data_IF_498926556714
#
_entry.id   IF_498926556714
#
_cell.length_a   1.000
_cell.length_b   1.000
_cell.length_c   1.000
_cell.angle_alpha   90.00
_cell.angle_beta   90.00
_cell.angle_gamma   90.00
#
_symmetry.space_group_name_H-M   'P 1'
#
loop_
_entity.id
_entity.type
_entity.pdbx_description
1 polymer ?
#
# COMPACT_ATOMS: atom_id res chain seq x y z
N UNK A 1 -10.20 4.01 -20.69
CA UNK A 1 -10.48 3.11 -19.32
C UNK A 1 -11.21 4.14 -18.04
N UNK A 2 -12.62 4.30 -17.66
CA UNK A 2 -13.39 4.79 -17.11
C UNK A 2 -12.43 5.05 -15.34
N UNK A 3 -12.83 5.78 -14.90
CA UNK A 3 -11.91 6.56 -13.82
C UNK A 3 -12.68 5.42 -12.83
N UNK A 4 -12.39 5.53 -11.17
CA UNK A 4 -13.42 5.10 -10.02
C UNK A 4 -14.05 6.11 -10.13
N UNK A 5 -15.35 5.43 -10.01
CA UNK A 5 -16.22 6.28 -8.85
C UNK A 5 -15.76 7.17 -8.23
N UNK A 6 -15.62 8.44 -7.16
CA UNK A 6 -15.75 9.11 -6.43
C UNK A 6 -14.30 8.71 -6.13
N UNK A 7 -13.29 8.41 -6.90
CA UNK A 7 -11.91 8.56 -6.24
C UNK A 7 -11.57 9.71 -6.76
N UNK A 8 -11.16 10.28 -5.70
CA UNK A 8 -9.73 11.75 -5.77
C UNK A 8 -8.84 10.90 -5.59
N UNK A 9 -7.67 11.67 -5.94
CA UNK A 9 -6.38 11.57 -5.98
C UNK A 9 -5.38 12.61 -4.69
N UNK A 10 -5.55 11.62 -3.66
CA UNK A 10 -4.97 12.03 -2.30
C UNK A 10 -3.50 12.62 -2.95
N UNK A 11 -2.28 11.73 -3.33
CA UNK A 11 -1.17 12.11 -3.41
C UNK A 11 -0.60 11.35 -4.69
N UNK A 12 0.05 11.73 -5.57
CA UNK A 12 0.76 11.19 -6.81
C UNK A 12 2.21 10.99 -6.60
N UNK A 13 3.59 10.22 -7.47
CA UNK A 13 3.93 10.35 -7.29
C UNK A 13 4.60 10.18 -9.08
N UNK A 14 5.33 10.47 -9.63
CA UNK A 14 6.52 9.96 -10.84
C UNK A 14 7.00 9.05 -10.39
N UNK A 15 6.67 7.83 -11.34
CA UNK A 15 7.32 6.53 -11.50
C UNK A 15 8.04 6.08 -12.91
N UNK A 16 8.92 5.65 -12.53
CA UNK A 16 8.78 4.42 -13.99
C UNK A 16 8.43 3.09 -13.69
N UNK A 17 7.70 2.64 -14.68
CA UNK A 17 7.03 1.29 -15.32
C UNK A 17 8.34 0.37 -15.83
N UNK A 18 8.03 -0.65 -15.54
CA UNK A 18 9.58 -1.46 -15.83
C UNK A 18 8.54 -2.65 -16.65
N UNK A 19 8.54 -2.33 -17.96
CA UNK A 19 7.62 -3.36 -19.41
C UNK A 19 8.91 -4.18 -19.52
N UNK A 20 8.12 -5.76 -19.91
CA UNK A 20 9.27 -6.63 -20.58
C UNK A 20 9.48 -6.45 -21.64
N UNK A 21 8.00 -5.88 -22.64
CA UNK A 21 7.88 -5.57 -23.81
C UNK A 21 8.22 -3.90 -24.71
N UNK A 22 7.99 -3.02 -23.47
CA UNK A 22 8.42 -1.72 -23.95
C UNK A 22 9.43 -1.04 -23.27
N UNK A 23 9.89 -1.87 -22.16
CA UNK A 23 11.23 -1.53 -21.47
C UNK A 23 10.42 -0.35 -19.92
N UNK A 24 11.66 0.42 -20.07
CA UNK A 24 11.58 1.97 -18.64
C UNK A 24 10.41 3.00 -19.46
N UNK A 25 9.26 3.18 -18.63
CA UNK A 25 8.76 4.29 -18.94
C UNK A 25 8.14 5.45 -18.12
N UNK A 26 8.26 6.89 -18.08
CA UNK A 26 7.72 7.43 -16.87
C UNK A 26 6.08 7.17 -16.93
N UNK A 27 5.74 7.16 -15.83
CA UNK A 27 3.98 7.09 -15.11
C UNK A 27 4.16 8.41 -13.88
N UNK A 28 2.78 8.46 -13.53
CA UNK A 28 1.70 8.75 -12.82
C UNK A 28 1.36 7.65 -11.99
N UNK A 29 2.26 7.72 -10.67
CA UNK A 29 1.17 6.54 -9.78
C UNK A 29 0.62 7.29 -8.53
N UNK A 30 -0.31 7.27 -8.86
CA UNK A 30 -1.39 7.76 -7.64
C UNK A 30 -2.26 7.41 -6.63
N UNK A 31 -2.15 7.43 -5.53
CA UNK A 31 -2.81 6.76 -4.44
C UNK A 31 -4.24 7.54 -3.97
N UNK A 32 -5.24 6.99 -4.31
CA UNK A 32 -6.41 7.90 -4.27
C UNK A 32 -6.99 7.10 -2.89
N UNK A 33 -8.76 7.77 -2.96
CA UNK A 33 -9.08 7.72 -1.59
C UNK A 33 -10.26 5.97 -1.91
N UNK A 34 -10.25 5.77 -3.06
CA UNK A 34 -11.08 4.56 -3.30
C UNK A 34 -9.89 3.26 -3.54
N UNK A 35 -8.82 3.67 -4.36
CA UNK A 35 -7.91 3.11 -4.99
C UNK A 35 -6.74 3.35 -5.93
N UNK A 36 -6.08 2.94 -6.51
CA UNK A 36 -4.75 3.12 -7.18
C UNK A 36 -5.08 3.56 -8.69
N UNK A 37 -4.53 4.43 -8.96
CA UNK A 37 -4.60 4.79 -10.61
C UNK A 37 -2.99 5.37 -11.05
N UNK A 38 -2.57 4.62 -11.94
CA UNK A 38 -1.79 5.45 -12.75
C UNK A 38 -1.93 6.15 -14.15
N UNK A 39 -1.29 7.17 -14.44
CA UNK A 39 -1.34 7.92 -15.84
C UNK A 39 -0.34 8.63 -16.54
N UNK A 40 -0.67 8.40 -17.96
CA UNK A 40 0.47 9.27 -18.91
C UNK A 40 0.83 10.35 -18.19
N UNK A 41 1.88 10.56 -17.96
CA UNK A 41 2.25 12.06 -17.46
C UNK A 41 2.05 13.31 -18.21
N UNK A 42 2.24 13.27 -19.32
CA UNK A 42 1.76 14.19 -20.17
C UNK A 42 0.94 14.76 -20.54
N UNK A 43 -0.41 13.68 -20.89
CA UNK A 43 -1.97 13.45 -21.10
C UNK A 43 -3.18 13.51 -19.51
N UNK A 44 -2.28 12.87 -18.63
CA UNK A 44 -2.99 12.62 -17.60
C UNK A 44 -4.19 11.13 -18.03
N UNK A 45 -3.76 10.81 -19.05
CA UNK A 45 -4.46 10.01 -18.97
C UNK A 45 -4.49 8.46 -18.30
N UNK A 46 -5.68 7.94 -17.79
CA UNK A 46 -5.63 6.82 -17.28
C UNK A 46 -4.98 5.33 -18.24
N UNK A 47 -3.49 4.70 -17.26
CA UNK A 47 -3.74 3.85 -18.40
C UNK A 47 -3.67 2.26 -17.02
N UNK A 48 -3.96 2.74 -16.62
CA UNK A 48 -4.56 1.46 -15.25
C UNK A 48 -5.29 1.87 -13.92
N UNK A 49 -6.25 1.50 -13.46
CA UNK A 49 -6.86 1.33 -11.93
C UNK A 49 -7.12 0.38 -10.89
N UNK A 50 -6.87 0.27 -10.47
CA UNK A 50 -7.46 -0.94 -9.28
C UNK A 50 -8.13 -0.26 -8.08
N UNK A 51 -8.80 -0.34 -7.31
CA UNK A 51 -9.74 -0.46 -6.56
C UNK A 51 -8.94 -1.52 -5.14
N UNK A 52 -8.97 -0.98 -4.28
CA UNK A 52 -8.37 -1.42 -2.90
C UNK A 52 -8.78 -2.98 -2.60
N UNK A 53 -9.93 -3.34 -3.07
CA UNK A 53 -10.54 -4.46 -2.87
C UNK A 53 -9.96 -5.55 -4.41
N UNK A 54 -9.20 -5.22 -5.45
CA UNK A 54 -8.50 -5.90 -6.35
C UNK A 54 -6.66 -5.80 -6.50
N UNK A 55 -6.50 -5.28 -5.33
CA UNK A 55 -5.24 -5.28 -4.83
C UNK A 55 -5.01 -6.12 -4.05
N UNK A 56 -4.25 -7.46 -4.77
CA UNK A 56 -3.63 -7.98 -4.35
C UNK A 56 -2.55 -8.19 -3.21
N UNK A 57 -1.10 -7.69 -3.79
CA UNK A 57 -0.10 -7.41 -2.61
C UNK A 57 0.66 -5.83 -3.33
N UNK A 58 0.93 -5.70 -2.21
CA UNK A 58 1.53 -3.86 -2.79
C UNK A 58 2.72 -4.37 -2.15
N UNK A 59 3.82 -4.68 -2.35
CA UNK A 59 5.74 -4.87 -1.96
C UNK A 59 6.42 -4.18 -1.94
N UNK A 60 7.76 -3.92 -1.42
CA UNK A 60 9.04 -3.92 -2.01
C UNK A 60 9.41 -4.89 -2.71
N UNK A 61 10.40 -4.46 -3.76
CA UNK A 61 10.78 -5.63 -4.66
C UNK A 61 12.14 -5.71 -4.14
N UNK A 62 13.01 -6.92 -4.10
CA UNK A 62 14.08 -7.47 -3.76
C UNK A 62 15.07 -7.22 -3.50
N UNK A 63 16.51 -6.75 -3.25
CA UNK A 63 17.35 -6.27 -3.60
C UNK A 63 17.26 -4.79 -4.32
N UNK A 64 16.32 -3.47 -4.08
CA UNK A 64 16.47 -2.97 -4.86
C UNK A 64 15.98 -1.72 -3.97
N UNK A 65 16.55 -0.89 -3.48
CA UNK A 65 16.34 0.68 -2.77
C UNK A 65 14.91 1.04 -3.67
N UNK A 66 14.60 1.41 -4.82
CA UNK A 66 13.75 2.06 -5.54
C UNK A 66 12.41 1.31 -5.96
N UNK A 67 12.81 -0.02 -5.98
CA UNK A 67 11.55 -0.72 -6.75
C UNK A 67 10.62 -1.30 -5.95
N UNK A 68 9.76 -1.73 -6.20
CA UNK A 68 8.28 -1.86 -6.03
C UNK A 68 7.19 -2.31 -6.83
N UNK A 69 6.65 -3.81 -6.33
CA UNK A 69 5.44 -4.54 -7.06
C UNK A 69 4.05 -4.13 -6.44
N UNK A 70 3.39 -4.20 -7.83
CA UNK A 70 1.92 -4.03 -7.11
C UNK A 70 1.47 -5.53 -8.19
N UNK A 71 0.50 -6.31 -7.16
CA UNK A 71 -0.25 -7.01 -8.13
C UNK A 71 -1.80 -7.25 -8.05
N UNK A 72 -2.41 -6.90 -8.98
CA UNK A 72 -3.77 -6.53 -8.75
C UNK A 72 -4.70 -7.26 -9.39
N UNK A 73 -5.88 -7.76 -9.54
CA UNK A 73 -6.87 -7.96 -9.81
C UNK A 73 -7.39 -7.38 -12.01
N UNK A 74 -7.31 -7.78 -12.44
CA UNK A 74 -7.90 -7.04 -13.59
C UNK A 74 -9.47 -7.42 -13.94
N UNK A 75 -10.38 -6.62 -14.21
CA UNK A 75 -11.82 -7.03 -15.02
C UNK A 75 -11.49 -8.45 -15.80
N UNK A 76 -12.39 -9.62 -14.91
CA UNK A 76 -12.04 -10.95 -15.44
C UNK A 76 -10.89 -11.77 -15.00
N UNK A 77 -10.04 -11.21 -14.65
CA UNK A 77 -8.71 -11.78 -14.26
C UNK A 77 -8.40 -12.32 -12.91
N UNK A 78 -8.77 -13.10 -12.29
CA UNK A 78 -8.79 -13.59 -10.66
C UNK A 78 -7.23 -13.68 -9.85
N UNK A 79 -6.34 -14.16 -11.14
CA UNK A 79 -4.90 -14.82 -10.81
C UNK A 79 -4.53 -13.31 -10.47
N UNK A 80 -4.75 -11.87 -11.18
CA UNK A 80 -3.76 -10.86 -11.31
C UNK A 80 -2.75 -10.42 -12.44
N UNK A 81 -2.41 -9.40 -12.11
CA UNK A 81 -0.94 -8.95 -12.84
C UNK A 81 -0.31 -8.72 -12.39
N UNK A 82 0.98 -8.81 -12.65
CA UNK A 82 2.10 -8.47 -11.76
C UNK A 82 2.93 -7.19 -12.38
N UNK A 83 2.79 -5.97 -11.78
CA UNK A 83 3.82 -4.55 -12.57
C UNK A 83 4.73 -4.24 -11.07
N UNK A 84 5.90 -4.15 -12.12
CA UNK A 84 7.01 -3.14 -10.96
C UNK A 84 7.32 -1.72 -12.10
N UNK A 85 7.62 -1.40 -10.46
CA UNK A 85 7.52 0.41 -10.60
C UNK A 85 8.88 0.63 -10.22
N UNK A 86 9.26 1.98 -10.15
CA UNK A 86 10.71 2.42 -9.11
C UNK A 86 10.38 3.91 -9.11
N UNK A 87 10.85 4.38 -7.51
CA UNK A 87 10.58 5.82 -7.58
C UNK A 87 11.58 6.08 -6.68
N UNK A 88 12.04 7.41 -6.33
CA UNK A 88 13.21 7.46 -5.26
C UNK A 88 12.40 7.86 -3.96
N UNK A 89 10.62 8.16 -4.49
CA UNK A 89 9.90 8.22 -2.63
C UNK A 89 9.47 6.91 -2.64
N UNK A 90 10.21 5.78 -3.03
CA UNK A 90 9.13 4.19 -2.83
C UNK A 90 9.01 4.19 -1.30
N UNK A 91 9.64 4.62 0.05
CA UNK A 91 9.50 4.20 0.68
C UNK A 91 7.82 5.45 1.49
N UNK A 92 8.00 6.41 1.12
CA UNK A 92 6.60 7.35 1.04
C UNK A 92 5.63 6.86 0.32
N UNK A 93 5.88 6.64 -0.79
CA UNK A 93 4.62 5.89 -1.84
C UNK A 93 3.82 4.49 -1.03
N UNK A 94 4.90 4.01 -0.56
CA UNK A 94 4.46 2.55 0.18
C UNK A 94 3.56 2.70 1.32
N UNK A 95 4.07 3.66 2.26
CA UNK A 95 3.49 4.14 3.64
C UNK A 95 2.20 4.64 3.50
N UNK A 96 1.89 6.03 2.39
CA UNK A 96 0.53 6.08 1.58
C UNK A 96 -0.29 5.20 1.33
N UNK A 97 0.26 4.23 0.47
CA UNK A 97 -0.88 3.19 0.21
C UNK A 97 -1.30 2.27 1.40
N UNK A 98 -0.49 1.79 2.08
CA UNK A 98 -0.59 1.27 3.26
C UNK A 98 -1.60 1.87 4.61
N UNK A 99 -1.98 3.14 4.53
CA UNK A 99 -2.92 3.64 5.06
C UNK A 99 -4.12 2.88 4.78
N UNK A 100 -4.45 2.47 3.61
CA UNK A 100 -5.85 1.79 2.87
C UNK A 100 -5.53 0.15 2.78
N UNK A 101 -4.77 0.14 3.64
CA UNK A 101 -4.37 -1.20 3.44
C UNK A 101 -5.21 -2.50 4.22
N UNK A 102 -6.03 -2.12 5.75
CA UNK A 102 -7.04 -2.95 5.78
C UNK A 102 -8.36 -3.13 4.82
N UNK A 103 -8.16 -2.41 3.80
CA UNK A 103 -9.60 -2.66 2.61
C UNK A 103 -9.15 -3.00 1.63
N UNK A 104 -7.77 -3.68 1.52
CA UNK A 104 -6.97 -4.53 0.54
C UNK A 104 -7.95 -5.74 0.47
N UNK A 105 -7.77 -6.52 -0.56
CA UNK A 105 -8.19 -7.90 -1.63
C UNK A 105 -7.89 -9.08 -0.14
N UNK A 106 -5.99 -8.88 0.14
CA UNK A 106 -5.33 -9.93 0.72
C UNK A 106 -5.76 -9.30 2.37
N UNK A 107 -6.37 -10.11 3.35
CA UNK A 107 -6.61 -9.45 4.64
C UNK A 107 -5.48 -10.42 5.25
N UNK A 108 -4.37 -9.59 6.33
CA UNK A 108 -3.15 -10.15 6.47
C UNK A 108 -3.40 -11.18 8.03
N UNK A 109 -3.02 -12.12 7.38
CA UNK A 109 -2.74 -13.59 8.94
C UNK A 109 -1.65 -13.63 9.69
N UNK A 110 -0.71 -12.40 9.53
CA UNK A 110 0.66 -12.54 10.42
C UNK A 110 0.88 -10.75 10.75
N UNK A 111 0.07 -10.37 11.85
CA UNK A 111 0.66 -9.46 12.45
C UNK A 111 1.65 -9.82 13.68
N UNK A 112 2.52 -9.41 13.65
CA UNK A 112 3.51 -9.25 14.78
C UNK A 112 2.96 -9.07 15.92
N UNK A 113 2.65 -9.68 16.87
CA UNK A 113 1.99 -9.56 18.44
C UNK A 113 2.89 -9.65 19.18
N UNK A 114 3.63 -8.46 20.13
CA UNK A 114 4.69 -8.19 21.37
C UNK A 114 3.52 -7.78 22.42
N UNK A 115 3.99 -8.65 23.45
CA UNK A 115 4.25 -8.59 25.44
C UNK A 115 4.70 -7.16 25.38
N UNK A 116 4.44 -6.19 26.58
CA UNK A 116 4.83 -5.12 26.00
C UNK A 116 4.46 -4.35 27.95
N UNK A 117 5.33 -3.29 28.09
CA UNK A 117 5.33 -2.60 29.11
C UNK A 117 5.61 -1.33 29.50
N UNK A 118 4.30 -0.88 29.76
CA UNK A 118 4.05 0.89 29.94
C UNK A 118 4.57 1.56 31.39
N UNK A 119 5.56 2.04 31.23
CA UNK A 119 5.79 2.83 32.47
C UNK A 119 4.70 4.15 32.89
N UNK A 120 3.83 3.74 34.02
CA UNK A 120 3.36 5.35 34.74
C UNK A 120 3.70 5.74 35.29
N UNK A 121 3.15 7.58 35.52
CA UNK A 121 3.87 8.01 36.34
C UNK A 121 3.99 7.71 37.35
N UNK A 122 2.97 6.59 38.44
CA UNK A 122 3.31 6.21 39.76
C UNK A 122 4.70 5.23 40.00
N UNK A 123 5.44 4.91 38.45
CA UNK A 123 5.98 4.30 38.80
C UNK A 123 6.05 2.42 38.58
N UNK A 124 4.46 2.43 38.45
CA UNK A 124 3.69 1.11 37.95
C UNK A 124 4.04 0.55 36.99
N UNK A 125 4.31 -0.54 36.24
CA UNK A 125 4.40 -0.80 35.07
C UNK A 125 3.13 -1.24 35.07
N UNK A 126 2.32 -1.08 33.48
CA UNK A 126 1.35 -1.50 33.04
C UNK A 126 1.34 -2.52 31.64
N UNK A 127 1.15 -3.60 31.98
CA UNK A 127 0.95 -4.56 30.90
C UNK A 127 0.41 -4.18 29.68
N UNK A 128 1.07 -4.01 28.25
CA UNK A 128 -0.03 -3.81 27.02
C UNK A 128 0.43 -4.56 26.28
N UNK A 129 -0.51 -4.89 24.98
CA UNK A 129 0.27 -6.10 23.93
C UNK A 129 0.46 -4.30 22.44
N UNK A 130 1.70 -5.14 21.71
CA UNK A 130 1.88 -4.45 20.84
C UNK A 130 1.60 -4.82 19.40
N UNK A 131 0.50 -4.18 18.36
CA UNK A 131 0.85 -5.07 17.07
C UNK A 131 1.54 -4.10 16.21
N UNK A 132 2.79 -4.94 15.08
CA UNK A 132 3.51 -4.23 14.05
C UNK A 132 2.80 -4.06 12.95
N UNK A 133 2.60 -3.26 12.18
CA UNK A 133 1.88 -2.92 11.06
C UNK A 133 2.98 -2.28 10.30
N UNK A 134 3.05 -2.48 8.91
CA UNK A 134 3.52 -1.32 8.22
C UNK A 134 3.41 -0.30 8.15
N UNK A 135 3.15 0.47 8.64
CA UNK A 135 3.29 2.23 8.79
C UNK A 135 3.37 2.66 10.32
N UNK A 136 3.07 1.42 11.37
CA UNK A 136 2.60 2.04 12.51
C UNK A 136 2.82 1.06 13.75
N UNK A 137 3.11 1.27 14.96
CA UNK A 137 3.49 0.47 16.05
C UNK A 137 1.62 0.90 16.53
N UNK A 138 0.88 -0.31 16.84
CA UNK A 138 -0.18 0.01 17.27
C UNK A 138 -0.56 -0.56 18.93
N UNK A 139 -0.80 0.11 19.75
CA UNK A 139 -1.04 -0.27 21.09
C UNK A 139 -2.53 -0.88 21.14
N UNK A 140 -2.79 -2.34 21.26
CA UNK A 140 -4.30 -3.12 21.24
C UNK A 140 -4.96 -2.35 22.96
N UNK A 141 -5.72 -2.49 22.84
CA UNK A 141 -7.01 -2.38 24.18
C UNK A 141 -6.77 -3.68 24.93
N UNK A 142 -6.37 -4.55 25.97
CA UNK A 142 -6.35 -5.92 26.33
C UNK A 142 -7.59 -6.69 26.55
N UNK A 143 -8.73 -6.04 26.63
CA UNK A 143 -9.99 -6.14 26.68
C UNK A 143 -10.83 -6.47 25.33
N UNK A 144 -9.95 -5.98 24.66
CA UNK A 144 -11.06 -5.57 22.69
C UNK A 144 -9.95 -6.23 21.79
N UNK A 145 -9.04 -6.21 21.60
CA UNK A 145 -7.64 -6.24 20.87
C UNK A 145 -8.08 -5.55 19.66
N UNK A 146 -8.45 -4.05 19.97
CA UNK A 146 -8.66 -3.00 19.16
C UNK A 146 -7.43 -2.07 19.28
N UNK A 147 -7.16 -1.30 18.43
CA UNK A 147 -6.23 0.28 18.40
C UNK A 147 -7.12 1.03 19.05
#
# INVERSE_FOLDING_TARGET
MMPIPDNEDVVCYHVIKHSSWKGKYKRIFSIGTHGITTYKPQSLEVTNRWMYNDVLVLRVAPNSPNEFLIQARKENNKKGDTMRFSTEHRSQLLSEAFKSRHIFHEKWTDTQKYEAFKYHWSGTRLPVQLEVTPISIDQLDTATAQV
#
